data_IF_203999867396
#
_entry.id   IF_203999867396
#
_cell.length_a   1.000
_cell.length_b   1.000
_cell.length_c   1.000
_cell.angle_alpha   90.00
_cell.angle_beta   90.00
_cell.angle_gamma   90.00
#
_symmetry.space_group_name_H-M   'P 1'
#
loop_
_entity.id
_entity.type
_entity.pdbx_description
1 polymer ?
#
# COMPACT_ATOMS: atom_id res chain seq x y z
N UNK A 1 31.83 -15.96 34.84
CA UNK A 1 31.16 -16.25 34.07
C UNK A 1 30.13 -15.53 32.93
N UNK A 2 30.83 -15.47 31.61
CA UNK A 2 30.28 -14.59 30.74
C UNK A 2 28.54 -14.74 30.75
N UNK A 3 28.15 -13.89 31.10
CA UNK A 3 26.14 -14.42 30.47
C UNK A 3 26.30 -14.26 28.71
N UNK A 4 26.02 -15.81 28.54
CA UNK A 4 24.78 -15.46 26.99
C UNK A 4 24.05 -15.12 27.09
N UNK A 5 23.68 -13.51 26.54
CA UNK A 5 23.18 -13.09 26.78
C UNK A 5 22.75 -13.25 24.77
N UNK A 6 22.75 -14.25 24.74
CA UNK A 6 22.07 -14.67 23.07
C UNK A 6 20.51 -13.40 22.93
N UNK A 7 21.66 -12.74 21.89
CA UNK A 7 20.76 -12.00 21.57
C UNK A 7 19.61 -12.43 20.45
N UNK A 8 18.38 -12.89 21.30
CA UNK A 8 17.33 -13.73 20.69
C UNK A 8 16.92 -12.54 19.82
N UNK A 9 17.02 -12.59 18.32
CA UNK A 9 16.50 -12.14 16.93
C UNK A 9 14.70 -12.16 17.37
N UNK A 10 14.19 -11.33 18.17
CA UNK A 10 13.36 -11.25 18.24
C UNK A 10 12.47 -11.10 17.29
N UNK A 11 11.77 -11.95 16.63
CA UNK A 11 10.63 -12.03 15.31
C UNK A 11 10.30 -10.90 15.21
N UNK A 12 10.40 -10.00 14.46
CA UNK A 12 9.38 -8.54 14.10
C UNK A 12 8.73 -9.30 13.17
N UNK A 13 7.40 -9.39 13.99
CA UNK A 13 6.11 -9.75 13.17
C UNK A 13 5.42 -8.13 12.31
N UNK A 14 4.89 -8.61 11.55
CA UNK A 14 3.68 -7.36 10.79
C UNK A 14 2.60 -8.03 10.31
N UNK A 15 1.29 -6.75 10.34
CA UNK A 15 0.37 -7.35 9.48
C UNK A 15 0.03 -6.37 8.21
N UNK A 16 0.14 -7.23 7.40
CA UNK A 16 0.45 -6.33 6.15
C UNK A 16 -1.54 -6.46 5.12
N UNK A 17 -1.42 -5.29 4.90
CA UNK A 17 -2.80 -4.50 4.31
C UNK A 17 -2.97 -4.23 3.28
N UNK A 18 -3.16 -5.10 1.62
CA UNK A 18 -2.70 -5.22 0.68
C UNK A 18 -4.25 -5.10 -0.31
N UNK A 19 -4.17 -4.58 -1.43
CA UNK A 19 -5.60 -4.42 -2.56
C UNK A 19 -5.90 -3.84 -2.10
N UNK A 20 -6.05 -2.56 -1.32
CA UNK A 20 -6.64 -1.52 -0.61
C UNK A 20 -7.07 -0.74 -1.69
N UNK A 21 -8.45 -0.62 -2.55
CA UNK A 21 -8.84 0.43 -3.14
C UNK A 21 -9.85 1.37 -3.10
N UNK A 22 -9.94 2.34 -2.78
CA UNK A 22 -11.39 3.56 -2.25
C UNK A 22 -12.13 3.99 -3.64
N UNK A 23 -13.17 3.79 -3.25
CA UNK A 23 -14.46 4.53 -4.31
C UNK A 23 -15.29 5.25 -3.57
N UNK A 24 -16.42 6.10 -3.53
CA UNK A 24 -17.63 6.09 -3.01
C UNK A 24 -17.19 7.28 -2.12
N UNK A 25 -18.30 7.85 -1.98
CA UNK A 25 -17.89 9.12 -0.92
C UNK A 25 -17.43 9.15 0.93
N UNK A 26 -17.61 8.16 1.20
CA UNK A 26 -17.49 8.02 2.44
C UNK A 26 -15.93 7.16 3.14
N UNK A 27 -15.06 7.79 1.99
CA UNK A 27 -13.34 6.88 1.90
C UNK A 27 -12.64 7.07 3.53
N UNK A 28 -13.45 8.34 3.96
CA UNK A 28 -12.02 8.42 5.44
C UNK A 28 -12.88 7.73 6.12
N UNK A 29 -14.05 7.23 6.50
CA UNK A 29 -14.98 6.18 6.95
C UNK A 29 -14.41 5.14 7.42
N UNK A 30 -14.23 4.47 5.96
CA UNK A 30 -13.48 3.21 5.18
C UNK A 30 -12.23 3.18 5.85
N UNK A 31 -10.89 4.38 5.28
CA UNK A 31 -9.75 4.42 6.05
C UNK A 31 -9.66 4.03 7.75
N UNK A 32 -10.86 4.91 8.61
CA UNK A 32 -10.43 4.60 10.05
C UNK A 32 -11.12 3.28 10.52
N UNK A 33 -11.96 2.54 10.00
CA UNK A 33 -12.38 1.48 10.04
C UNK A 33 -11.81 0.53 9.80
N UNK A 34 -10.45 0.18 9.02
CA UNK A 34 -9.72 -0.11 8.51
C UNK A 34 -8.36 -0.18 9.58
N UNK A 35 -8.40 1.07 9.75
CA UNK A 35 -7.00 1.54 10.79
C UNK A 35 -7.55 0.99 11.73
N UNK A 36 -8.47 1.26 12.53
CA UNK A 36 -9.19 0.59 14.06
C UNK A 36 -9.25 -0.74 13.96
N UNK A 37 -9.37 -1.16 13.49
CA UNK A 37 -9.35 -2.87 13.38
C UNK A 37 -7.59 -3.54 12.93
N UNK A 38 -7.47 -2.95 12.29
CA UNK A 38 -5.77 -3.15 12.21
C UNK A 38 -5.28 -3.47 13.13
N UNK A 39 -5.02 -2.16 13.94
CA UNK A 39 -4.54 -2.10 15.12
C UNK A 39 -5.10 -2.73 16.46
N UNK A 40 -6.27 -2.99 16.48
CA UNK A 40 -7.08 -3.66 17.59
C UNK A 40 -6.41 -5.39 17.08
N UNK A 41 -6.24 -5.69 15.91
CA UNK A 41 -5.57 -6.95 15.73
C UNK A 41 -4.37 -7.26 15.67
N UNK A 42 -3.40 -6.20 15.94
CA UNK A 42 -2.18 -6.43 15.94
C UNK A 42 -1.84 -6.71 17.47
N UNK A 43 -2.62 -5.49 18.52
CA UNK A 43 -2.94 -5.62 19.91
C UNK A 43 -2.89 -7.27 20.07
N UNK A 44 -3.63 -8.15 19.73
CA UNK A 44 -3.45 -9.17 20.19
C UNK A 44 -3.12 -10.49 19.78
N UNK A 45 -1.87 -9.68 18.65
CA UNK A 45 -0.65 -10.63 17.94
C UNK A 45 0.52 -10.39 18.98
N UNK A 46 0.98 -11.45 19.52
CA UNK A 46 2.03 -11.32 20.78
C UNK A 46 2.81 -10.84 19.86
N UNK A 47 3.30 -10.67 18.77
CA UNK A 47 4.84 -10.78 18.07
C UNK A 47 4.75 -9.06 17.09
N UNK A 48 3.54 -8.92 16.88
CA UNK A 48 3.19 -7.90 15.98
C UNK A 48 3.49 -6.61 16.13
N UNK A 49 4.22 -6.24 15.18
CA UNK A 49 5.06 -4.82 16.01
C UNK A 49 4.71 -3.38 14.83
N UNK A 50 4.43 -4.33 13.67
CA UNK A 50 4.28 -3.25 12.46
C UNK A 50 2.92 -3.50 11.86
N UNK A 51 2.74 -2.36 11.19
CA UNK A 51 1.37 -2.64 10.37
C UNK A 51 1.89 -2.16 8.93
N UNK A 52 2.18 -2.68 7.81
CA UNK A 52 2.43 -2.21 6.69
C UNK A 52 0.86 -1.72 6.06
N UNK A 53 0.99 -0.83 4.84
CA UNK A 53 -0.19 -1.19 3.84
C UNK A 53 0.31 -0.68 2.68
N UNK A 54 -0.23 -1.31 1.74
CA UNK A 54 0.29 -0.42 0.19
C UNK A 54 -1.23 0.38 -0.30
N UNK A 55 -0.78 1.85 -0.90
CA UNK A 55 -1.65 2.03 -1.50
C UNK A 55 -1.27 2.77 -2.67
N UNK A 56 -2.33 2.54 -4.40
CA UNK A 56 -1.71 3.15 -5.41
C UNK A 56 -1.81 4.80 -5.30
N UNK A 57 -0.83 4.67 -6.32
CA UNK A 57 -0.37 6.40 -6.78
C UNK A 57 -1.97 6.68 -7.52
N UNK A 58 -2.48 8.03 -6.71
CA UNK A 58 -3.79 8.33 -7.49
C UNK A 58 -5.16 7.90 -6.61
N UNK A 59 -5.19 7.09 -5.79
CA UNK A 59 -5.81 6.42 -5.24
C UNK A 59 -6.44 7.48 -3.63
N UNK A 60 -7.62 7.89 -4.12
CA UNK A 60 -8.37 8.70 -2.83
C UNK A 60 -7.87 8.28 -1.44
N UNK A 61 -7.90 7.10 -1.33
CA UNK A 61 -7.81 6.56 0.14
C UNK A 61 -6.61 7.39 0.80
N UNK A 62 -5.33 7.91 -0.20
CA UNK A 62 -4.20 7.95 0.40
C UNK A 62 -4.41 9.55 1.16
N UNK A 63 -5.55 10.27 0.84
CA UNK A 63 -5.73 11.58 1.46
C UNK A 63 -6.57 11.36 3.03
N UNK A 64 -6.96 10.37 3.25
CA UNK A 64 -7.39 9.40 4.40
C UNK A 64 -6.65 8.75 5.11
N UNK A 65 -5.32 8.29 4.85
CA UNK A 65 -4.27 7.86 5.78
C UNK A 65 -4.00 8.65 7.08
N UNK A 66 -4.13 7.95 8.18
CA UNK A 66 -3.74 8.72 9.53
C UNK A 66 -2.25 9.15 9.75
N UNK A 67 -2.18 10.65 10.21
CA UNK A 67 -1.04 10.88 10.16
C UNK A 67 -0.42 11.11 11.29
N UNK A 68 0.02 10.14 11.76
CA UNK A 68 0.75 9.86 13.08
C UNK A 68 2.18 10.09 13.25
N UNK A 69 2.80 10.05 14.12
CA UNK A 69 4.32 10.27 14.44
C UNK A 69 5.28 9.12 14.58
N UNK A 70 4.79 7.75 14.33
CA UNK A 70 4.92 5.98 14.24
C UNK A 70 4.78 5.84 12.84
N UNK A 71 4.24 6.44 11.87
CA UNK A 71 4.15 6.66 10.65
C UNK A 71 5.62 6.77 9.64
N UNK A 72 6.33 5.77 9.19
CA UNK A 72 7.06 6.21 7.43
C UNK A 72 6.10 5.35 6.38
N UNK A 73 6.67 6.37 5.56
CA UNK A 73 5.89 6.53 4.08
C UNK A 73 7.22 6.04 3.34
N UNK A 74 6.95 5.01 2.11
CA UNK A 74 8.02 4.38 1.37
C UNK A 74 7.64 4.95 0.35
N UNK A 75 8.15 6.40 -0.24
CA UNK A 75 8.14 6.34 -1.52
C UNK A 75 9.07 5.31 -2.68
N UNK A 76 8.19 4.45 -3.13
CA UNK A 76 8.97 3.60 -4.49
C UNK A 76 8.50 4.28 -5.53
N UNK A 77 8.93 3.87 -6.84
CA UNK A 77 8.85 4.24 -8.03
C UNK A 77 8.46 3.04 -8.59
N UNK A 78 7.00 3.08 -9.05
CA UNK A 78 6.88 1.89 -9.94
C UNK A 78 6.76 2.26 -11.73
N UNK A 79 7.57 1.71 -12.16
CA UNK A 79 7.38 1.68 -13.77
C UNK A 79 5.97 0.82 -14.27
N UNK A 80 5.14 1.58 -14.56
CA UNK A 80 4.22 0.45 -15.14
C UNK A 80 4.23 0.77 -16.75
N UNK A 81 4.04 -0.14 -17.35
CA UNK A 81 4.04 -0.72 -18.75
C UNK A 81 2.54 -0.98 -19.30
N UNK A 82 2.55 -0.03 -20.42
CA UNK A 82 1.33 -0.40 -21.32
C UNK A 82 0.76 -2.07 -22.03
N UNK A 83 0.44 -3.00 -21.62
CA UNK A 83 0.61 -4.33 -22.26
C UNK A 83 -0.19 -3.47 -23.43
N UNK A 84 -0.53 -3.28 -24.59
CA UNK A 84 -1.56 -2.98 -25.78
C UNK A 84 -2.05 -4.01 -25.61
N UNK A 85 -3.52 -3.63 -26.00
CA UNK A 85 -4.74 -4.45 -26.75
C UNK A 85 -4.94 -3.92 -27.86
N UNK A 86 -4.74 -4.96 -29.23
CA UNK A 86 -4.86 -4.89 -30.16
C UNK A 86 -5.90 -3.74 -30.50
N UNK A 87 -5.54 -2.39 -31.35
CA UNK A 87 -6.60 -1.97 -32.10
C UNK A 87 -5.41 -1.29 -32.52
N UNK A 88 -5.78 -0.22 -34.01
CA UNK A 88 -5.16 0.08 -34.47
C UNK A 88 -5.03 2.14 -33.89
N UNK A 89 -4.75 2.53 -33.51
CA UNK A 89 -5.08 4.00 -33.07
C UNK A 89 -3.61 4.57 -32.86
N UNK A 90 -2.93 5.08 -33.41
CA UNK A 90 -1.83 5.95 -33.39
C UNK A 90 -2.30 7.02 -32.57
N UNK A 91 -2.66 6.60 -31.29
CA UNK A 91 -2.95 7.61 -29.88
C UNK A 91 -1.18 8.18 -29.47
N UNK A 92 -1.08 9.33 -29.57
CA UNK A 92 0.36 9.65 -29.06
C UNK A 92 0.71 9.44 -27.51
N UNK A 93 2.09 8.56 -27.52
CA UNK A 93 2.40 8.20 -26.35
C UNK A 93 2.38 8.68 -25.41
N UNK A 94 2.72 10.04 -25.35
CA UNK A 94 3.37 11.07 -24.74
C UNK A 94 1.47 11.41 -23.93
N UNK A 95 0.87 12.23 -25.03
CA UNK A 95 -0.74 11.89 -24.82
C UNK A 95 -1.22 11.08 -23.63
N UNK A 96 -1.34 9.34 -23.76
CA UNK A 96 -1.62 8.62 -23.35
C UNK A 96 -0.89 8.08 -21.81
N UNK A 97 0.66 8.17 -21.71
CA UNK A 97 1.54 8.68 -20.52
C UNK A 97 0.88 10.17 -19.54
N UNK A 98 0.88 11.39 -20.07
CA UNK A 98 -0.07 11.99 -19.84
C UNK A 98 -1.24 11.80 -19.21
N UNK A 99 -2.17 10.85 -19.91
CA UNK A 99 -3.90 10.70 -19.11
C UNK A 99 -3.27 9.34 -18.33
N UNK A 100 -2.72 8.88 -18.89
CA UNK A 100 -2.01 7.65 -17.33
C UNK A 100 -1.50 8.26 -15.86
N UNK A 101 -0.92 9.26 -15.83
CA UNK A 101 -0.79 10.40 -15.18
C UNK A 101 -1.69 11.04 -14.47
N UNK A 102 -2.17 12.06 -15.11
CA UNK A 102 -3.61 12.09 -14.92
C UNK A 102 -4.19 11.98 -14.17
N UNK A 103 -4.94 10.47 -14.96
CA UNK A 103 -6.29 9.79 -14.65
C UNK A 103 -5.48 8.55 -14.38
N UNK A 104 -6.01 8.34 -13.42
CA UNK A 104 -6.83 7.31 -12.69
C UNK A 104 -6.61 5.89 -13.59
N UNK A 105 -5.23 5.61 -13.30
CA UNK A 105 -4.62 3.98 -13.49
C UNK A 105 -5.79 3.36 -12.41
N UNK A 106 -6.73 3.01 -12.33
CA UNK A 106 -6.98 1.94 -11.61
C UNK A 106 -6.66 0.99 -11.17
N UNK A 107 -6.07 0.02 -10.19
CA UNK A 107 -5.74 -0.87 -10.12
C UNK A 107 -4.60 -1.40 -10.75
N UNK A 108 -3.01 -0.77 -10.58
CA UNK A 108 -1.97 -1.21 -10.75
C UNK A 108 -1.77 -2.42 -9.92
N UNK A 109 -2.14 -3.60 -10.25
CA UNK A 109 -1.72 -5.25 -8.84
C UNK A 109 -0.48 -5.70 -9.42
N UNK A 110 -0.05 -5.66 -8.23
CA UNK A 110 1.56 -6.19 -8.11
C UNK A 110 1.20 -7.03 -7.29
N UNK A 111 1.31 -8.75 -7.29
CA UNK A 111 1.49 -9.69 -6.46
C UNK A 111 2.18 -9.65 -5.49
N UNK A 112 2.04 -9.66 -4.16
CA UNK A 112 3.57 -9.75 -3.12
C UNK A 112 3.90 -10.68 -3.21
N UNK A 113 3.10 -12.32 -3.57
CA UNK A 113 3.58 -13.41 -3.58
C UNK A 113 4.47 -13.83 -4.50
N UNK A 114 5.17 -13.02 -5.41
CA UNK A 114 6.25 -13.12 -5.83
C UNK A 114 8.02 -12.39 -5.35
N UNK A 115 8.01 -12.21 -4.02
CA UNK A 115 8.79 -12.19 -3.31
C UNK A 115 9.07 -12.26 -2.69
#
# INVERSE_FOLDING_TARGET
MLGNESLMCESLGFLFLYGLHGEGENLGGLMESIWSFTSKLGEKLKDCRLVITELGFGDPLVNHVPQMESMSCIDDMWYTKRLARDSDDDVDDELVQQQVMKRQLGNVFVDPRDF
#
